data_IF_337229631126
#
_entry.id   IF_337229631126
#
_cell.length_a   1.000
_cell.length_b   1.000
_cell.length_c   1.000
_cell.angle_alpha   90.00
_cell.angle_beta   90.00
_cell.angle_gamma   90.00
#
_symmetry.space_group_name_H-M   'P 1'
#
loop_
_entity.id
_entity.type
_entity.pdbx_description
1 polymer ?
#
# COMPACT_ATOMS: atom_id res chain seq x y z
N UNK A 1 -7.44 -9.05 95.29
CA UNK A 1 -8.18 -9.85 94.58
C UNK A 1 -8.73 -8.93 93.31
N UNK A 2 -8.33 -9.89 92.38
CA UNK A 2 -8.74 -9.13 91.07
C UNK A 2 -8.96 -7.72 90.29
N UNK A 3 -8.03 -7.64 89.19
CA UNK A 3 -8.10 -6.98 87.82
C UNK A 3 -10.07 -6.51 87.72
N UNK A 4 -10.05 -4.70 87.01
CA UNK A 4 -10.84 -4.88 86.01
C UNK A 4 -10.74 -3.40 85.60
N UNK A 5 -10.42 -3.02 84.59
CA UNK A 5 -10.70 -1.67 83.47
C UNK A 5 -10.01 -1.02 83.47
N UNK A 6 -9.49 -0.75 82.00
CA UNK A 6 -9.00 0.35 80.96
C UNK A 6 -8.26 2.01 81.16
N UNK A 7 -7.01 1.07 80.60
CA UNK A 7 -6.18 1.81 80.15
C UNK A 7 -6.19 2.90 78.65
N UNK A 8 -6.77 3.70 78.71
CA UNK A 8 -7.30 5.04 77.76
C UNK A 8 -5.57 5.50 76.76
N UNK A 9 -6.75 5.67 75.74
CA UNK A 9 -6.26 6.32 74.28
C UNK A 9 -4.72 6.31 74.15
N UNK A 10 -4.32 5.52 73.30
CA UNK A 10 -2.94 5.52 72.94
C UNK A 10 -2.93 5.25 70.91
N UNK A 11 -3.76 5.82 70.42
CA UNK A 11 -4.17 5.18 68.81
C UNK A 11 -3.69 6.28 67.79
N UNK A 12 -2.46 5.99 66.72
CA UNK A 12 -2.09 6.72 66.00
C UNK A 12 -3.17 7.10 64.68
N UNK A 13 -4.00 8.07 64.17
CA UNK A 13 -4.47 7.33 62.99
C UNK A 13 -3.26 7.91 61.70
N UNK A 14 -3.69 6.06 61.55
CA UNK A 14 -2.44 5.41 60.31
C UNK A 14 -3.72 6.25 58.98
N UNK A 15 -3.69 6.81 58.13
CA UNK A 15 -4.43 7.25 57.12
C UNK A 15 -4.18 6.62 56.24
N UNK A 16 -6.02 5.39 56.65
CA UNK A 16 -5.70 4.38 54.67
C UNK A 16 -5.81 5.07 53.47
N UNK A 17 -4.90 4.91 53.09
CA UNK A 17 -4.56 5.36 51.72
C UNK A 17 -5.53 4.27 50.78
N UNK A 18 -6.31 5.05 50.43
CA UNK A 18 -7.30 4.75 49.40
C UNK A 18 -6.44 3.60 48.14
N UNK A 19 -6.68 2.77 48.00
CA UNK A 19 -5.66 1.68 47.40
C UNK A 19 -6.43 2.36 45.94
N UNK A 20 -5.84 2.87 45.02
CA UNK A 20 -6.10 3.40 43.65
C UNK A 20 -5.67 2.77 42.95
N UNK A 21 -6.05 2.19 41.54
CA UNK A 21 -6.06 0.67 41.18
C UNK A 21 -4.95 1.76 40.38
N UNK A 22 -3.99 0.62 39.80
CA UNK A 22 -2.53 0.76 39.37
C UNK A 22 -3.09 0.96 37.69
N UNK A 23 -2.42 2.16 36.85
CA UNK A 23 -2.46 2.11 35.50
C UNK A 23 -1.69 1.18 34.87
N UNK A 24 -2.04 0.11 34.16
CA UNK A 24 -1.47 -0.77 33.46
C UNK A 24 -1.05 -0.47 31.82
N UNK A 25 -0.20 -0.43 31.37
CA UNK A 25 0.31 -0.22 29.97
C UNK A 25 -0.18 -1.04 29.05
N UNK A 26 -1.33 -0.73 27.93
CA UNK A 26 -1.93 -1.40 26.99
C UNK A 26 -0.52 -2.01 25.91
N UNK A 27 0.32 -1.57 26.36
CA UNK A 27 1.66 -2.27 24.98
C UNK A 27 2.42 -3.29 25.27
N UNK A 28 1.51 -4.60 24.16
CA UNK A 28 2.91 -5.86 24.23
C UNK A 28 3.76 -5.69 24.64
N UNK A 29 4.27 -6.50 25.43
CA UNK A 29 5.37 -7.09 26.30
C UNK A 29 6.58 -5.53 26.91
N UNK A 30 5.02 -4.92 27.54
CA UNK A 30 5.10 -3.94 28.48
C UNK A 30 4.77 -4.23 29.68
N UNK A 31 5.68 -4.15 30.54
CA UNK A 31 5.42 -4.33 32.29
C UNK A 31 4.93 -3.21 33.35
N UNK A 32 4.98 -2.00 32.37
CA UNK A 32 5.26 -1.06 33.06
C UNK A 32 3.81 -0.68 33.73
N UNK A 33 3.53 0.03 34.97
CA UNK A 33 2.59 -0.08 35.63
C UNK A 33 2.59 1.29 36.91
N UNK A 34 1.61 2.46 37.07
CA UNK A 34 1.61 3.46 37.46
C UNK A 34 2.27 3.13 39.17
N UNK A 35 2.30 2.17 40.00
CA UNK A 35 2.92 2.11 40.96
C UNK A 35 4.23 1.48 40.67
N UNK A 36 4.82 0.81 39.79
CA UNK A 36 6.46 0.34 39.47
C UNK A 36 7.17 0.71 38.90
N UNK A 37 6.29 2.22 38.35
CA UNK A 37 7.14 3.06 37.19
C UNK A 37 6.88 4.58 37.91
N UNK A 38 6.80 5.25 38.75
CA UNK A 38 6.35 6.56 39.58
C UNK A 38 6.69 7.43 38.62
N UNK A 39 8.02 7.14 38.11
CA UNK A 39 8.89 8.05 37.17
C UNK A 39 8.08 8.38 35.46
N UNK A 40 7.16 7.33 35.32
CA UNK A 40 6.08 7.67 34.23
C UNK A 40 5.15 8.10 34.36
N UNK A 41 4.66 8.89 33.48
CA UNK A 41 2.84 9.22 33.10
C UNK A 41 2.13 7.96 32.54
N UNK A 42 1.28 8.00 32.53
CA UNK A 42 -0.14 7.06 31.66
C UNK A 42 -1.14 7.66 31.59
N UNK A 43 -1.18 7.79 30.28
CA UNK A 43 -1.95 8.43 29.02
C UNK A 43 -3.12 7.67 29.08
N UNK A 44 -4.45 8.05 29.27
CA UNK A 44 -5.52 7.42 28.60
C UNK A 44 -5.60 7.50 27.31
N UNK A 45 -6.08 6.07 26.59
CA UNK A 45 -7.10 6.17 25.33
C UNK A 45 -7.39 7.27 24.74
N UNK A 46 -7.40 7.99 23.57
CA UNK A 46 -8.31 9.13 23.17
C UNK A 46 -9.63 8.86 22.96
N UNK A 47 -10.20 9.64 23.58
CA UNK A 47 -12.15 9.42 23.01
C UNK A 47 -12.49 9.74 21.33
N UNK A 48 -11.47 10.35 20.63
CA UNK A 48 -11.34 10.25 18.67
C UNK A 48 -11.87 8.50 18.32
N UNK A 49 -12.66 7.91 17.75
CA UNK A 49 -12.74 6.43 17.77
C UNK A 49 -11.17 6.45 16.47
N UNK A 50 -11.05 7.36 15.60
CA UNK A 50 -9.61 7.42 14.77
C UNK A 50 -8.45 6.90 15.22
N UNK A 51 -8.19 7.87 16.59
CA UNK A 51 -7.44 8.32 17.08
C UNK A 51 -6.88 6.78 18.36
N UNK A 52 -8.19 6.63 18.52
CA UNK A 52 -8.06 5.43 19.52
C UNK A 52 -7.80 3.97 19.01
N UNK A 53 -8.55 3.38 17.54
CA UNK A 53 -8.18 2.93 16.63
C UNK A 53 -6.73 3.16 16.21
N UNK A 54 -5.71 3.56 16.00
CA UNK A 54 -4.61 3.89 15.84
C UNK A 54 -3.30 3.39 16.39
N UNK A 55 -4.05 3.72 18.28
CA UNK A 55 -3.39 3.41 19.54
C UNK A 55 -3.10 1.94 19.19
N UNK A 56 -4.57 1.31 19.47
CA UNK A 56 -4.86 -0.42 19.84
C UNK A 56 -3.58 -1.03 19.26
N UNK A 57 -4.10 -0.73 17.19
CA UNK A 57 -2.55 -1.04 16.50
C UNK A 57 -1.14 -1.06 16.55
N UNK A 58 -1.04 0.19 17.18
CA UNK A 58 0.41 0.48 17.37
C UNK A 58 0.81 -0.36 18.78
N UNK A 59 -0.49 -0.62 19.72
CA UNK A 59 0.19 -1.51 21.00
C UNK A 59 0.50 -2.65 20.66
N UNK A 60 -0.14 -3.72 19.78
CA UNK A 60 0.01 -4.61 19.38
C UNK A 60 -0.34 -6.14 20.25
N UNK A 61 -1.31 -5.55 21.42
CA UNK A 61 -1.72 -6.31 22.53
C UNK A 61 -3.18 -7.09 22.09
N UNK A 62 -3.34 -8.31 21.61
CA UNK A 62 -4.12 -9.26 20.65
C UNK A 62 -4.69 -10.21 22.55
N UNK A 63 -4.87 -9.95 23.49
CA UNK A 63 -5.34 -11.12 24.16
C UNK A 63 -6.81 -10.60 24.01
N UNK A 64 -7.39 -12.02 24.30
CA UNK A 64 -9.32 -11.78 24.70
C UNK A 64 -9.31 -10.87 25.95
N UNK A 65 -8.98 -11.01 27.19
CA UNK A 65 -8.79 -10.29 28.33
C UNK A 65 -8.65 -9.21 27.94
N UNK A 66 -7.51 -8.33 27.42
CA UNK A 66 -7.43 -7.15 27.00
C UNK A 66 -8.73 -6.78 26.22
N UNK A 67 -9.28 -7.22 25.02
CA UNK A 67 -10.17 -6.80 24.54
C UNK A 67 -11.35 -5.87 25.31
N UNK A 68 -11.60 -6.28 26.33
CA UNK A 68 -12.46 -6.29 27.48
C UNK A 68 -12.15 -4.73 28.87
N UNK A 69 -11.15 -4.59 28.60
CA UNK A 69 -10.94 -3.64 29.72
C UNK A 69 -11.77 -2.07 29.17
N UNK A 70 -12.48 -1.51 29.90
CA UNK A 70 -12.49 -0.36 29.62
C UNK A 70 -11.74 1.03 29.91
N UNK A 71 -10.73 1.07 30.46
CA UNK A 71 -9.42 2.04 30.63
C UNK A 71 -8.29 1.56 30.31
N UNK A 72 -7.84 1.85 29.01
CA UNK A 72 -6.90 1.49 28.55
C UNK A 72 -5.71 2.35 28.72
N UNK A 73 -4.49 2.67 29.05
CA UNK A 73 -3.49 3.07 29.40
C UNK A 73 -2.24 3.25 28.54
N UNK A 74 -1.54 3.92 28.25
CA UNK A 74 -0.20 4.20 27.53
C UNK A 74 0.60 4.56 28.29
N UNK A 75 1.89 4.69 29.06
CA UNK A 75 3.08 4.67 29.52
C UNK A 75 3.34 5.92 28.59
N UNK A 76 4.31 7.09 29.25
CA UNK A 76 5.10 8.18 28.50
C UNK A 76 6.52 7.68 27.82
N UNK A 77 6.63 5.92 28.43
CA UNK A 77 8.33 5.36 27.24
C UNK A 77 7.95 5.07 26.04
N UNK A 78 6.94 4.90 25.31
CA UNK A 78 5.99 4.94 23.77
C UNK A 78 5.95 6.09 22.96
N UNK A 79 6.01 7.55 23.92
CA UNK A 79 6.04 8.53 23.01
C UNK A 79 7.39 9.49 22.96
N UNK A 80 7.55 9.86 21.84
CA UNK A 80 8.86 10.69 21.49
C UNK A 80 8.71 12.25 22.52
N UNK A 81 9.91 12.94 22.92
CA UNK A 81 9.80 14.09 23.78
C UNK A 81 9.05 14.92 22.63
N UNK A 82 9.02 15.01 21.45
CA UNK A 82 8.41 15.85 20.40
C UNK A 82 6.77 15.84 21.10
N UNK A 83 6.46 14.45 21.02
CA UNK A 83 4.50 14.65 21.25
C UNK A 83 3.98 14.81 22.58
N UNK A 84 5.27 15.60 23.39
CA UNK A 84 4.45 16.37 24.87
C UNK A 84 4.02 17.91 24.42
N UNK A 85 3.41 18.36 25.12
CA UNK A 85 3.20 19.89 25.06
C UNK A 85 4.44 20.23 25.71
N UNK A 86 5.01 21.36 25.62
CA UNK A 86 6.39 22.53 26.64
C UNK A 86 5.05 23.45 27.77
N UNK A 87 5.58 22.38 28.77
CA UNK A 87 4.94 22.86 29.61
C UNK A 87 5.86 24.44 30.68
N UNK A 88 5.26 25.50 31.13
CA UNK A 88 6.34 26.38 31.20
C UNK A 88 6.71 26.00 32.72
N UNK A 89 6.10 24.94 32.98
CA UNK A 89 6.64 24.41 34.75
C UNK A 89 7.25 23.66 34.91
N UNK A 90 7.54 22.55 33.63
CA UNK A 90 8.26 21.15 33.11
C UNK A 90 7.31 20.52 34.11
N UNK A 91 6.89 20.29 35.00
CA UNK A 91 6.01 19.17 35.84
C UNK A 91 4.98 18.28 34.72
N UNK A 92 4.16 19.26 34.36
CA UNK A 92 3.07 18.74 33.16
C UNK A 92 3.75 17.91 31.94
N UNK A 93 3.57 16.39 31.76
CA UNK A 93 4.33 15.94 30.18
C UNK A 93 2.40 15.83 29.51
N UNK A 94 1.97 16.46 29.00
CA UNK A 94 0.56 15.95 28.30
C UNK A 94 0.84 15.77 26.94
N UNK A 95 0.24 15.09 26.36
CA UNK A 95 0.17 15.22 24.84
C UNK A 95 -0.01 15.79 24.15
N UNK A 96 0.27 16.57 22.82
CA UNK A 96 -0.34 17.12 21.82
C UNK A 96 -1.64 16.29 21.76
N UNK A 97 -2.46 17.49 20.76
CA UNK A 97 -3.58 16.87 20.15
C UNK A 97 -2.72 15.91 18.76
N UNK A 98 -3.36 14.46 18.67
CA UNK A 98 -3.40 13.71 17.48
C UNK A 98 -1.58 12.61 18.00
N UNK A 99 -1.61 13.17 18.93
CA UNK A 99 -0.19 12.26 19.19
C UNK A 99 -0.35 10.99 19.24
N UNK A 100 0.73 9.99 18.71
CA UNK A 100 0.67 8.58 18.74
C UNK A 100 1.53 7.90 18.96
N UNK A 101 1.28 7.00 19.38
CA UNK A 101 2.91 6.20 20.47
C UNK A 101 3.41 5.58 19.18
N UNK A 102 4.48 5.59 19.44
CA UNK A 102 6.07 5.29 18.02
C UNK A 102 6.87 4.69 18.53
N UNK A 103 6.95 4.33 20.37
CA UNK A 103 8.41 4.22 20.24
C UNK A 103 8.15 2.58 20.93
N UNK A 104 8.30 1.28 20.14
CA UNK A 104 8.00 0.08 21.17
C UNK A 104 9.60 -0.60 20.36
N UNK A 105 9.74 -2.37 20.95
CA UNK A 105 10.12 -3.10 20.73
C UNK A 105 10.07 -3.44 19.64
N UNK A 106 9.24 -3.80 19.01
CA UNK A 106 8.45 -4.11 17.99
C UNK A 106 8.41 -3.55 16.72
N UNK A 107 8.71 -2.38 16.78
CA UNK A 107 7.99 -1.18 15.68
C UNK A 107 9.92 -1.87 14.59
N UNK A 108 9.41 -2.65 13.80
CA UNK A 108 10.92 -2.86 13.02
C UNK A 108 10.95 -1.12 12.76
N UNK A 109 12.42 -0.74 13.13
CA UNK A 109 13.00 0.18 12.00
C UNK A 109 12.11 0.41 10.43
N UNK A 110 11.07 1.29 10.52
CA UNK A 110 10.56 1.61 9.71
C UNK A 110 10.87 3.15 9.50
N UNK A 111 12.37 3.03 8.81
CA UNK A 111 12.33 3.97 7.65
C UNK A 111 11.13 3.61 6.51
N UNK A 112 10.15 3.99 7.21
CA UNK A 112 9.01 4.57 5.88
C UNK A 112 9.46 5.64 5.08
N UNK A 113 10.62 4.83 4.11
CA UNK A 113 11.36 5.92 3.14
C UNK A 113 9.93 6.73 2.38
N UNK A 114 9.08 6.61 2.10
CA UNK A 114 7.99 6.99 1.59
C UNK A 114 7.41 8.34 2.53
N UNK A 115 7.30 8.49 3.84
CA UNK A 115 7.20 9.28 5.04
C UNK A 115 8.39 9.96 4.91
N UNK A 116 9.30 9.69 5.00
CA UNK A 116 10.63 10.31 5.22
C UNK A 116 10.60 11.68 4.02
N UNK A 117 10.81 10.45 3.01
CA UNK A 117 10.74 11.38 1.46
C UNK A 117 9.91 12.64 1.10
N UNK A 118 8.38 12.33 1.65
CA UNK A 118 7.39 13.41 1.80
C UNK A 118 7.52 14.07 2.60
N UNK A 119 8.03 13.66 3.85
CA UNK A 119 8.76 15.03 4.80
C UNK A 119 9.88 15.75 3.85
N UNK A 120 10.68 15.72 3.72
CA UNK A 120 12.08 15.65 3.34
C UNK A 120 11.48 16.12 1.66
N UNK A 121 10.54 15.89 0.71
CA UNK A 121 9.96 16.65 -0.11
C UNK A 121 9.11 18.21 0.61
N UNK A 122 8.23 18.22 1.23
CA UNK A 122 7.73 19.10 1.71
C UNK A 122 8.50 20.30 2.25
N UNK A 123 9.35 20.13 2.90
CA UNK A 123 10.64 21.14 3.76
C UNK A 123 11.40 21.49 2.84
N UNK A 124 11.79 20.58 1.40
CA UNK A 124 11.94 21.22 0.11
C UNK A 124 11.63 22.27 -0.57
N UNK A 125 10.52 21.95 -0.53
CA UNK A 125 9.19 22.92 -1.18
C UNK A 125 9.04 24.20 -0.63
N UNK A 126 9.00 24.35 0.96
CA UNK A 126 8.65 25.47 1.66
C UNK A 126 9.76 26.01 1.61
N UNK A 127 11.48 25.56 1.90
CA UNK A 127 12.63 26.29 1.36
C UNK A 127 12.46 27.06 0.26
N UNK A 128 12.27 26.34 -1.09
CA UNK A 128 12.21 27.06 -2.49
C UNK A 128 11.26 28.11 -2.52
N UNK A 129 10.09 28.39 -1.53
CA UNK A 129 9.07 29.16 -1.99
C UNK A 129 9.94 30.40 -0.50
N UNK A 130 10.30 30.32 0.30
CA UNK A 130 10.96 30.98 0.76
C UNK A 130 12.13 32.15 0.35
N UNK A 131 12.53 31.42 -0.71
CA UNK A 131 13.81 32.28 -1.31
C UNK A 131 13.69 32.54 -2.95
N UNK A 132 12.59 33.11 -2.79
CA UNK A 132 11.89 33.30 -4.67
C UNK A 132 11.17 34.39 -3.90
N UNK A 133 10.82 35.43 -2.90
CA UNK A 133 10.78 36.90 -2.45
C UNK A 133 11.38 37.69 -2.33
N UNK A 134 13.20 37.95 -2.31
CA UNK A 134 14.19 38.43 -2.35
C UNK A 134 15.03 38.98 -3.45
N UNK A 135 14.43 39.82 -4.21
CA UNK A 135 15.30 40.56 -4.94
C UNK A 135 14.45 41.78 -5.76
N UNK A 136 14.62 42.43 -4.93
CA UNK A 136 14.13 43.94 -5.99
C UNK A 136 15.48 45.37 -5.24
N UNK A 137 16.27 45.38 -6.25
CA UNK A 137 17.27 46.46 -6.13
C UNK A 137 17.17 47.52 -5.62
N UNK A 138 18.07 48.75 -5.47
CA UNK A 138 18.60 49.77 -6.38
C UNK A 138 19.87 50.21 -6.61
N UNK A 139 20.40 50.15 -8.12
CA UNK A 139 20.90 51.30 -8.86
C UNK A 139 22.74 51.84 -8.17
N UNK A 140 23.07 51.87 -9.21
CA UNK A 140 25.01 52.36 -9.23
C UNK A 140 25.09 53.61 -9.33
N UNK A 141 26.12 53.60 -8.78
CA UNK A 141 26.74 55.03 -8.57
C UNK A 141 28.39 55.01 -8.79
N UNK A 142 29.22 56.06 -8.71
CA UNK A 142 30.79 55.74 -9.31
C UNK A 142 31.56 56.94 -7.88
N UNK A 143 32.81 56.36 -8.47
CA UNK A 143 34.15 57.14 -7.93
C UNK A 143 34.27 57.05 -6.17
N UNK A 144 35.45 57.07 -5.76
CA UNK A 144 36.65 58.30 -5.75
C UNK A 144 37.65 56.98 -5.05
N UNK A 145 38.95 56.81 -5.14
CA UNK A 145 40.02 56.44 -4.28
C UNK A 145 40.71 57.43 -3.29
N UNK A 146 40.95 56.37 -2.28
CA UNK A 146 42.63 56.70 -1.79
C UNK A 146 43.62 55.98 -1.45
N UNK A 147 44.38 55.74 -1.97
CA UNK A 147 45.78 54.84 -0.67
C UNK A 147 46.05 55.43 0.25
N UNK A 148 46.22 54.44 1.29
CA UNK A 148 47.71 54.52 2.06
C UNK A 148 48.56 53.09 2.65
N UNK A 149 49.70 53.72 2.33
CA UNK A 149 50.79 52.54 2.01
C UNK A 149 51.31 52.49 3.65
N UNK A 150 51.96 50.71 3.56
CA UNK A 150 53.04 50.56 4.23
C UNK A 150 53.50 49.10 5.38
N UNK A 151 54.19 48.97 5.25
CA UNK A 151 54.85 47.91 6.61
C UNK A 151 54.19 46.43 7.28
N UNK A 152 54.88 45.45 7.14
CA UNK A 152 56.07 45.04 7.27
C UNK A 152 56.15 43.69 7.39
N UNK A 153 57.38 43.07 6.77
CA UNK A 153 58.15 41.63 6.54
C UNK A 153 57.80 40.73 7.94
N UNK A 154 56.99 39.93 7.71
CA UNK A 154 57.74 38.68 8.43
C UNK A 154 56.89 38.16 9.58
N UNK A 155 55.66 36.63 9.22
CA UNK A 155 55.56 35.83 9.86
C UNK A 155 54.64 35.08 8.64
N UNK A 156 55.54 33.60 8.12
CA UNK A 156 54.91 32.95 7.25
C UNK A 156 53.96 31.92 8.52
N UNK A 157 52.69 32.15 8.48
CA UNK A 157 51.19 31.47 8.93
C UNK A 157 50.52 31.57 7.35
N UNK A 158 51.01 30.06 7.11
CA UNK A 158 49.99 29.25 6.40
C UNK A 158 48.17 29.48 6.81
N UNK A 159 47.51 30.44 6.63
CA UNK A 159 46.24 30.51 6.94
C UNK A 159 45.58 29.95 5.83
N UNK A 160 44.92 28.38 6.03
CA UNK A 160 43.93 28.03 5.50
C UNK A 160 42.78 29.36 5.34
N UNK A 161 43.02 30.08 4.43
CA UNK A 161 41.58 30.81 4.72
C UNK A 161 40.31 30.11 3.78
N UNK A 162 39.23 30.72 4.70
CA UNK A 162 38.23 30.36 4.75
C UNK A 162 37.73 29.84 3.09
N UNK A 163 37.09 28.70 3.01
CA UNK A 163 36.93 28.19 1.13
C UNK A 163 36.10 29.11 1.06
N UNK A 164 36.56 29.85 -0.38
CA UNK A 164 36.14 30.49 -1.45
C UNK A 164 35.10 30.68 -1.73
N UNK A 165 33.80 31.53 -2.08
CA UNK A 165 32.50 31.12 -2.51
C UNK A 165 32.20 30.44 -3.83
N UNK A 166 33.23 30.31 -4.99
CA UNK A 166 33.67 29.91 -5.82
C UNK A 166 33.69 28.57 -5.04
N UNK A 167 34.82 28.34 -4.73
CA UNK A 167 34.91 26.91 -4.06
C UNK A 167 33.99 25.96 -3.55
N UNK A 168 32.89 26.67 -2.76
CA UNK A 168 31.55 26.03 -1.90
C UNK A 168 30.88 25.66 -3.21
N UNK A 169 30.44 27.02 -4.45
CA UNK A 169 29.55 26.74 -5.05
C UNK A 169 29.78 25.28 -5.94
N UNK A 170 31.62 25.14 -6.39
CA UNK A 170 31.67 23.92 -7.20
C UNK A 170 31.87 22.47 -5.97
N UNK A 171 32.30 22.47 -5.49
CA UNK A 171 31.64 21.01 -4.62
C UNK A 171 30.25 21.32 -4.31
N UNK A 172 29.38 22.36 -3.98
CA UNK A 172 27.81 21.71 -4.47
C UNK A 172 27.41 21.83 -5.56
N UNK A 173 27.34 22.11 -6.62
CA UNK A 173 28.25 21.45 -8.44
C UNK A 173 27.97 20.37 -8.42
N UNK A 174 29.36 19.55 -7.78
CA UNK A 174 30.09 18.34 -7.88
C UNK A 174 28.77 17.49 -7.36
N UNK A 175 28.66 17.47 -5.64
CA UNK A 175 27.55 17.03 -5.03
C UNK A 175 25.92 17.05 -5.56
N UNK A 176 25.20 17.82 -6.13
CA UNK A 176 24.11 17.40 -6.99
C UNK A 176 24.61 16.74 -8.35
N UNK A 177 25.74 16.88 -9.04
CA UNK A 177 25.65 15.85 -10.20
C UNK A 177 25.89 14.43 -9.79
N UNK A 178 26.44 14.24 -8.55
CA UNK A 178 26.81 12.49 -8.07
C UNK A 178 25.06 12.59 -7.38
N UNK A 179 24.71 12.80 -6.94
CA UNK A 179 23.28 12.68 -5.92
C UNK A 179 22.58 12.84 -6.90
N UNK A 180 22.36 12.86 -8.26
CA UNK A 180 21.59 12.85 -9.74
C UNK A 180 22.72 11.32 -10.25
N UNK A 181 23.25 11.36 -10.17
CA UNK A 181 24.04 9.91 -10.63
C UNK A 181 23.50 8.88 -10.17
N UNK A 182 23.60 8.62 -8.59
CA UNK A 182 23.25 7.78 -7.30
C UNK A 182 21.60 7.66 -7.70
N UNK A 183 20.75 8.87 -8.32
CA UNK A 183 19.72 8.86 -8.19
C UNK A 183 18.90 8.04 -9.80
N UNK A 184 19.59 8.25 -10.70
CA UNK A 184 19.75 7.11 -12.00
C UNK A 184 19.78 6.15 -11.72
N UNK A 185 21.08 5.72 -11.27
CA UNK A 185 21.39 4.26 -10.64
C UNK A 185 20.34 3.64 -10.43
N UNK A 186 19.84 4.43 -8.91
CA UNK A 186 18.62 3.60 -8.13
C UNK A 186 16.95 3.48 -8.95
N UNK A 187 17.00 4.41 -9.64
CA UNK A 187 16.01 4.08 -10.68
C UNK A 187 15.85 2.83 -11.64
N UNK A 188 17.48 2.44 -12.46
CA UNK A 188 17.61 1.63 -12.95
C UNK A 188 17.44 0.38 -11.80
N UNK A 189 18.17 0.43 -11.06
CA UNK A 189 17.85 -0.91 -10.06
C UNK A 189 15.97 -0.80 -9.94
N UNK A 190 15.80 -0.13 -9.58
CA UNK A 190 13.95 -0.15 -9.16
C UNK A 190 13.54 -0.48 -10.43
N UNK A 191 13.64 -0.08 -11.81
CA UNK A 191 13.17 -0.65 -12.99
C UNK A 191 13.38 -2.43 -12.91
N UNK A 192 14.65 -3.01 -13.15
CA UNK A 192 14.59 -4.29 -12.72
C UNK A 192 13.96 -5.05 -11.92
N UNK A 193 13.43 -4.27 -10.57
CA UNK A 193 12.80 -5.19 -9.82
C UNK A 193 11.27 -5.15 -9.75
N UNK A 194 10.74 -3.85 -10.47
CA UNK A 194 9.26 -3.95 -10.90
C UNK A 194 8.84 -4.60 -11.80
N UNK A 195 8.39 -5.62 -11.40
CA UNK A 195 7.68 -6.71 -12.29
C UNK A 195 6.18 -6.27 -13.13
N UNK A 196 5.97 -5.65 -14.06
CA UNK A 196 5.26 -5.15 -14.85
C UNK A 196 5.51 -5.08 -16.03
N UNK A 197 4.29 -4.63 -16.88
CA UNK A 197 4.31 -4.16 -18.07
C UNK A 197 5.51 -2.94 -18.54
N UNK A 198 5.85 -2.46 -18.14
CA UNK A 198 7.28 -1.12 -18.37
C UNK A 198 8.17 -2.16 -18.94
N UNK A 199 8.47 -2.83 -17.81
CA UNK A 199 9.98 -3.68 -17.72
C UNK A 199 9.88 -4.66 -19.18
N UNK A 200 8.92 -5.35 -19.20
CA UNK A 200 8.68 -6.13 -21.09
C UNK A 200 8.19 -5.35 -22.00
N UNK A 201 8.35 -4.45 -21.80
CA UNK A 201 7.11 -3.50 -23.20
C UNK A 201 8.42 -3.91 -24.44
N UNK A 202 9.73 -3.86 -24.52
CA UNK A 202 10.76 -3.65 -24.91
C UNK A 202 11.05 -5.39 -25.50
N UNK A 203 10.55 -6.30 -25.33
CA UNK A 203 10.55 -7.46 -25.84
C UNK A 203 9.57 -8.22 -25.62
N UNK A 204 8.80 -8.18 -27.68
CA UNK A 204 7.95 -9.02 -27.83
C UNK A 204 7.40 -10.82 -26.76
N UNK A 205 8.85 -11.56 -26.97
CA UNK A 205 8.78 -12.62 -26.69
C UNK A 205 8.32 -12.87 -25.23
N UNK A 206 8.07 -11.70 -24.33
CA UNK A 206 8.64 -11.79 -22.93
C UNK A 206 6.44 -11.15 -22.76
N UNK A 207 6.84 -10.58 -23.63
CA UNK A 207 4.93 -9.75 -23.80
C UNK A 207 3.77 -11.54 -24.18
N UNK A 208 4.28 -12.37 -25.13
CA UNK A 208 3.99 -13.51 -25.52
C UNK A 208 3.43 -14.43 -24.51
N UNK A 209 4.96 -14.78 -23.79
CA UNK A 209 5.33 -15.50 -22.90
C UNK A 209 4.26 -15.40 -21.59
N UNK A 210 4.43 -14.19 -20.71
CA UNK A 210 3.23 -13.82 -19.77
C UNK A 210 1.90 -13.43 -20.51
N UNK A 211 1.41 -13.10 -21.63
CA UNK A 211 0.37 -12.64 -21.65
C UNK A 211 -0.64 -13.29 -22.83
N UNK A 212 0.14 -14.17 -23.57
CA UNK A 212 -0.40 -14.59 -24.62
C UNK A 212 -0.24 -13.78 -26.12
N UNK A 213 -0.52 -12.66 -25.96
CA UNK A 213 -0.42 -11.32 -26.97
C UNK A 213 0.66 -11.63 -27.87
N UNK A 214 0.69 -11.65 -29.17
CA UNK A 214 1.82 -11.57 -29.88
C UNK A 214 2.65 -10.62 -29.97
N UNK A 215 2.51 -9.92 -29.37
CA UNK A 215 3.68 -8.08 -29.39
C UNK A 215 2.55 -7.04 -28.56
N UNK A 216 3.69 -6.10 -28.01
CA UNK A 216 3.28 -5.10 -27.30
C UNK A 216 2.45 -4.44 -28.23
N UNK A 217 2.58 -3.60 -28.94
CA UNK A 217 1.43 -3.06 -29.68
C UNK A 217 -0.04 -3.63 -29.49
N UNK A 218 0.02 -5.29 -29.91
CA UNK A 218 -1.52 -5.44 -29.77
C UNK A 218 -1.93 -5.90 -28.61
N UNK A 219 -1.06 -6.32 -27.33
CA UNK A 219 -1.50 -6.15 -26.33
C UNK A 219 -2.52 -4.36 -25.69
N UNK A 220 -1.49 -3.49 -26.38
CA UNK A 220 -1.82 -1.98 -25.60
C UNK A 220 -3.30 -1.66 -26.69
N UNK A 221 -3.46 -2.19 -28.13
CA UNK A 221 -4.70 -2.10 -29.07
C UNK A 221 -5.74 -2.76 -28.05
N UNK A 222 -5.51 -3.59 -27.19
CA UNK A 222 -6.61 -4.02 -26.90
C UNK A 222 -6.87 -3.74 -25.34
N UNK A 223 -5.38 -3.13 -24.67
CA UNK A 223 -6.04 -2.54 -23.36
C UNK A 223 -6.77 -1.00 -23.59
N UNK A 224 -6.64 -0.48 -24.73
CA UNK A 224 -7.23 0.65 -25.02
C UNK A 224 -8.50 0.55 -25.43
N UNK A 225 -9.55 -0.46 -25.94
CA UNK A 225 -10.33 -1.11 -26.28
C UNK A 225 -11.21 -1.33 -24.64
N UNK A 226 -10.57 -2.06 -23.51
CA UNK A 226 -10.84 -2.21 -21.93
C UNK A 226 -10.55 -1.51 -21.09
N UNK A 227 -9.56 -0.26 -21.45
CA UNK A 227 -9.38 0.80 -20.75
C UNK A 227 -10.58 1.76 -19.72
N UNK A 228 -11.67 1.98 -20.85
CA UNK A 228 -12.89 3.20 -20.47
C UNK A 228 -13.40 2.96 -19.23
N UNK A 229 -13.74 1.77 -18.85
CA UNK A 229 -14.23 1.12 -17.91
C UNK A 229 -13.31 0.53 -16.66
N UNK A 230 -12.08 0.21 -17.10
CA UNK A 230 -11.15 -0.64 -15.77
C UNK A 230 -10.96 0.41 -14.82
N UNK A 231 -10.81 1.73 -14.65
CA UNK A 231 -10.57 2.55 -13.77
C UNK A 231 -11.71 2.50 -12.92
N UNK A 232 -12.95 2.63 -12.95
CA UNK A 232 -14.17 1.84 -12.13
C UNK A 232 -14.14 0.96 -11.46
N UNK A 233 -13.86 -0.10 -11.94
CA UNK A 233 -13.42 -1.35 -11.54
C UNK A 233 -13.36 -0.88 -9.91
N UNK A 234 -14.55 -1.81 -9.28
CA UNK A 234 -14.66 -2.07 -7.40
C UNK A 234 -13.86 -3.67 -7.33
N UNK A 235 -13.33 -3.26 -6.17
CA UNK A 235 -13.02 -4.86 -6.33
C UNK A 235 -14.07 -5.60 -5.29
N UNK A 236 -13.66 -6.71 -5.91
CA UNK A 236 -14.82 -8.43 -5.64
C UNK A 236 -15.25 -8.11 -3.82
N UNK A 237 -13.73 -8.17 -2.76
CA UNK A 237 -14.08 -8.18 -1.31
C UNK A 237 -15.07 -6.73 -1.10
N UNK A 238 -15.26 -5.35 -1.72
CA UNK A 238 -15.62 -4.61 -1.26
C UNK A 238 -17.33 -5.10 -1.32
N UNK A 239 -17.50 -5.68 -2.60
CA UNK A 239 -19.20 -5.84 -3.02
C UNK A 239 -19.49 -6.85 -2.36
N UNK A 240 -18.54 -7.76 -1.93
CA UNK A 240 -18.98 -8.82 -1.20
C UNK A 240 -19.69 -8.33 0.28
N UNK A 241 -19.38 -7.38 0.23
CA UNK A 241 -19.75 -6.69 2.36
C UNK A 241 -19.94 -6.19 2.04
N UNK A 242 -20.58 -5.40 1.23
CA UNK A 242 -21.43 -4.44 0.89
C UNK A 242 -23.18 -5.18 0.88
N UNK A 243 -24.20 -4.65 2.02
CA UNK A 243 -24.88 -5.18 2.18
C UNK A 243 -26.43 -4.57 0.89
N UNK A 244 -25.70 -3.25 0.03
CA UNK A 244 -26.64 -2.31 -0.24
C UNK A 244 -26.41 -2.72 -1.95
N UNK A 245 -25.63 -4.01 -2.45
CA UNK A 245 -25.68 -4.10 -4.03
C UNK A 245 -26.95 -4.44 -4.43
N UNK A 246 -27.15 -3.41 -5.20
CA UNK A 246 -28.43 -3.46 -6.27
C UNK A 246 -28.60 -4.60 -7.54
N UNK A 247 -28.09 -5.58 -7.36
CA UNK A 247 -28.27 -6.83 -8.22
C UNK A 247 -28.93 -7.05 -9.24
N UNK A 248 -30.13 -5.30 -10.11
CA UNK A 248 -30.31 -5.11 -10.85
C UNK A 248 -29.83 -4.48 -11.99
N UNK A 249 -28.22 -3.82 -11.50
CA UNK A 249 -27.60 -3.40 -12.43
C UNK A 249 -26.71 -4.88 -13.17
N UNK A 250 -26.35 -4.53 -14.38
CA UNK A 250 -25.82 -5.74 -15.31
C UNK A 250 -24.13 -5.56 -15.19
N UNK A 251 -23.65 -4.54 -13.70
CA UNK A 251 -22.37 -4.90 -13.75
C UNK A 251 -22.43 -4.07 -12.08
N UNK A 252 -22.41 -5.13 -11.41
CA UNK A 252 -22.22 -4.59 -9.90
C UNK A 252 -20.82 -4.21 -9.70
N UNK A 253 -20.19 -4.39 -10.49
CA UNK A 253 -18.19 -4.45 -10.55
C UNK A 253 -18.06 -2.93 -11.35
N UNK A 254 -19.33 -2.28 -11.90
CA UNK A 254 -18.66 -0.79 -12.28
C UNK A 254 -19.14 0.18 -11.64
N UNK A 255 -18.48 1.06 -11.11
CA UNK A 255 -19.25 2.31 -10.42
C UNK A 255 -19.94 3.17 -10.90
N UNK A 256 -21.23 2.98 -11.07
CA UNK A 256 -22.18 3.88 -11.71
C UNK A 256 -21.55 5.44 -11.36
N UNK A 257 -21.57 5.97 -10.36
CA UNK A 257 -20.84 7.10 -9.87
C UNK A 257 -19.26 7.23 -10.07
N UNK A 258 -19.12 8.38 -11.36
CA UNK A 258 -18.20 8.97 -11.49
C UNK A 258 -17.52 9.39 -10.04
N UNK A 259 -16.26 8.40 -9.51
CA UNK A 259 -15.30 8.58 -8.41
C UNK A 259 -14.17 8.85 -9.09
N UNK A 260 -13.75 10.01 -9.13
CA UNK A 260 -12.18 10.62 -9.60
C UNK A 260 -11.40 9.33 -9.16
N UNK A 261 -10.24 9.11 -9.21
CA UNK A 261 -8.85 8.36 -8.66
C UNK A 261 -8.50 10.07 -8.24
N UNK A 262 -7.77 10.14 -7.73
CA UNK A 262 -7.85 9.43 -5.92
C UNK A 262 -9.00 10.11 -5.37
N UNK A 263 -9.97 9.09 -4.71
CA UNK A 263 -10.45 9.59 -4.11
C UNK A 263 -11.40 8.77 -2.82
N UNK A 264 -11.58 9.81 -1.13
CA UNK A 264 -11.42 9.17 -0.45
C UNK A 264 -12.90 8.55 -0.26
N UNK A 265 -13.85 8.04 -0.80
CA UNK A 265 -15.36 7.50 -0.89
C UNK A 265 -15.55 6.07 -1.81
N UNK A 266 -14.09 5.74 -1.93
CA UNK A 266 -14.01 4.18 -2.45
C UNK A 266 -13.74 3.23 -1.58
N UNK A 267 -13.69 2.25 -1.26
CA UNK A 267 -12.89 0.94 -0.29
C UNK A 267 -11.48 1.61 -0.44
N UNK A 268 -10.89 0.14 -0.15
CA UNK A 268 -9.24 0.22 0.19
C UNK A 268 -8.45 0.91 -1.13
N UNK A 269 -7.78 1.96 -1.37
CA UNK A 269 -7.03 2.47 -2.04
C UNK A 269 -6.47 1.68 -2.95
N UNK A 270 -6.46 1.35 -4.33
CA UNK A 270 -5.95 0.79 -5.20
C UNK A 270 -4.42 0.86 -5.56
N UNK A 271 -3.64 -0.43 -5.42
CA UNK A 271 -2.03 -0.41 -4.75
C UNK A 271 -1.34 0.05 -5.86
N UNK A 272 -2.35 -0.81 -7.12
CA UNK A 272 -1.66 -0.66 -8.81
C UNK A 272 -2.54 0.23 -9.69
N UNK A 273 -2.09 0.89 -10.72
CA UNK A 273 -2.38 1.31 -12.05
C UNK A 273 -3.54 -0.01 -12.65
N UNK A 274 -4.73 0.45 -13.24
CA UNK A 274 -5.17 -0.68 -13.57
C UNK A 274 -4.50 -1.12 -15.15
N UNK A 275 -3.37 -0.65 -15.77
CA UNK A 275 -2.96 -1.36 -16.77
C UNK A 275 -2.19 -2.56 -16.12
N UNK A 276 -1.73 -2.45 -14.63
CA UNK A 276 -0.48 -3.05 -13.83
C UNK A 276 -1.51 -4.18 -13.58
N UNK A 277 -2.42 -3.96 -12.94
CA UNK A 277 -3.62 -5.19 -12.63
C UNK A 277 -3.72 -5.97 -13.48
N UNK A 278 -4.04 -5.45 -14.74
CA UNK A 278 -4.41 -5.89 -15.89
C UNK A 278 -3.63 -7.10 -16.29
N UNK A 279 -1.58 -6.73 -16.40
CA UNK A 279 -0.56 -7.21 -16.77
C UNK A 279 -0.44 -8.28 -15.40
N UNK A 280 -0.98 -8.30 -14.58
CA UNK A 280 -0.81 -9.86 -13.60
C UNK A 280 -1.98 -10.54 -13.64
N UNK A 281 -2.86 -9.91 -14.02
CA UNK A 281 -3.97 -11.22 -14.35
C UNK A 281 -3.90 -12.22 -15.53
N UNK A 282 -3.31 -11.36 -16.29
CA UNK A 282 -2.60 -11.93 -17.57
C UNK A 282 -1.66 -12.66 -17.70
N UNK A 283 -1.08 -12.58 -16.57
CA UNK A 283 0.17 -13.69 -16.10
C UNK A 283 -0.47 -14.53 -15.87
N UNK A 284 -0.96 -14.50 -14.89
CA UNK A 284 -1.96 -15.87 -13.77
C UNK A 284 -2.41 -16.25 -15.00
N UNK A 285 -3.25 -16.08 -16.30
CA UNK A 285 -3.98 -16.70 -16.95
C UNK A 285 -3.25 -17.55 -18.03
N UNK A 286 -2.18 -16.66 -18.52
CA UNK A 286 -1.15 -17.70 -19.52
C UNK A 286 0.03 -18.42 -18.53
N UNK A 287 0.41 -18.38 -17.49
CA UNK A 287 1.82 -18.92 -17.17
C UNK A 287 1.28 -19.63 -15.75
N UNK A 288 0.05 -19.32 -15.36
CA UNK A 288 -0.28 -20.08 -14.29
C UNK A 288 0.55 -19.95 -12.88
N UNK A 289 1.04 -18.67 -12.55
CA UNK A 289 1.89 -18.33 -11.77
C UNK A 289 0.72 -18.25 -10.19
N UNK A 290 1.68 -18.69 -8.87
CA UNK A 290 0.39 -19.02 -7.74
C UNK A 290 0.30 -17.43 -6.99
N UNK A 291 -0.30 -17.70 -6.52
CA UNK A 291 -0.90 -16.09 -5.67
C UNK A 291 0.29 -15.49 -4.84
N UNK A 292 1.12 -16.39 -4.25
CA UNK A 292 2.34 -16.29 -3.60
C UNK A 292 3.22 -15.48 -4.68
N UNK A 293 3.37 -15.92 -5.49
CA UNK A 293 4.40 -15.63 -6.13
C UNK A 293 4.19 -14.51 -6.68
N UNK A 294 3.21 -14.13 -7.11
CA UNK A 294 2.55 -12.99 -7.90
C UNK A 294 2.63 -11.58 -6.66
N UNK A 295 1.81 -12.01 -5.89
CA UNK A 295 2.33 -10.98 -4.26
C UNK A 295 3.72 -10.63 -4.22
N UNK A 296 4.61 -11.56 -4.28
CA UNK A 296 5.67 -11.05 -3.90
C UNK A 296 6.56 -10.19 -5.51
N UNK A 297 6.43 -10.66 -6.31
CA UNK A 297 6.84 -10.28 -7.61
C UNK A 297 6.07 -8.57 -7.86
N UNK A 298 5.09 -8.27 -7.51
CA UNK A 298 4.13 -7.22 -7.16
C UNK A 298 4.56 -6.70 -6.29
N UNK A 299 4.95 -7.07 -5.44
CA UNK A 299 5.06 -6.30 -3.82
C UNK A 299 3.36 -6.03 -3.20
N UNK A 300 2.76 -6.70 -3.33
CA UNK A 300 1.44 -6.18 -2.71
C UNK A 300 0.70 -7.68 -1.90
N UNK A 301 -0.19 -8.03 -1.26
CA UNK A 301 -0.41 -8.91 -0.40
C UNK A 301 -1.14 -9.36 -1.43
N UNK A 302 -1.00 -11.14 -0.96
CA UNK A 302 -1.69 -12.48 -1.34
C UNK A 302 -3.37 -12.37 -1.32
N UNK A 303 -4.16 -11.72 -0.23
CA UNK A 303 -5.93 -11.34 -0.71
C UNK A 303 -5.55 -10.36 -1.41
N UNK A 304 -4.60 -9.07 -1.94
CA UNK A 304 -4.63 -8.19 -3.11
C UNK A 304 -4.48 -8.59 -4.50
N UNK A 305 -3.89 -9.49 -4.55
CA UNK A 305 -3.91 -10.45 -5.85
C UNK A 305 -4.89 -11.08 -6.12
N UNK A 306 -5.88 -11.89 -4.82
CA UNK A 306 -6.91 -12.70 -5.09
C UNK A 306 -8.05 -11.78 -5.51
N UNK A 307 -8.01 -11.05 -4.92
CA UNK A 307 -9.18 -9.88 -5.34
C UNK A 307 -8.85 -8.74 -6.57
N UNK A 308 -8.10 -8.98 -7.60
CA UNK A 308 -7.40 -8.68 -8.43
C UNK A 308 -7.78 -9.51 -9.47
N UNK A 309 -7.53 -10.59 -8.92
CA UNK A 309 -7.57 -12.05 -9.96
C UNK A 309 -9.29 -12.27 -10.53
N UNK A 310 -10.00 -12.03 -9.23
CA UNK A 310 -11.52 -12.33 -9.29
C UNK A 310 -12.41 -11.35 -9.95
N UNK A 311 -11.96 -9.95 -9.68
CA UNK A 311 -12.05 -8.77 -10.16
C UNK A 311 -12.23 -8.47 -11.91
N UNK A 312 -10.92 -8.59 -11.93
CA UNK A 312 -10.27 -8.73 -13.62
C UNK A 312 -11.03 -9.92 -14.28
N UNK A 313 -11.19 -11.54 -13.53
CA UNK A 313 -11.95 -12.23 -14.34
C UNK A 313 -13.51 -12.19 -14.43
N UNK A 314 -14.19 -11.43 -13.41
CA UNK A 314 -15.65 -10.66 -13.80
C UNK A 314 -15.87 -9.93 -15.00
N UNK A 315 -14.88 -8.76 -14.57
CA UNK A 315 -14.54 -7.72 -15.88
C UNK A 315 -14.90 -7.93 -17.55
N UNK A 316 -13.42 -9.27 -17.29
CA UNK A 316 -13.40 -9.52 -19.08
C UNK A 316 -14.49 -10.56 -19.01
N UNK A 317 -14.95 -11.34 -18.42
CA UNK A 317 -16.36 -11.97 -18.68
C UNK A 317 -17.44 -11.10 -19.23
N UNK A 318 -17.57 -10.10 -19.09
CA UNK A 318 -18.29 -9.22 -19.25
C UNK A 318 -18.17 -8.64 -20.74
N UNK A 319 -16.84 -7.81 -20.20
CA UNK A 319 -16.48 -7.15 -21.50
C UNK A 319 -16.22 -8.18 -22.82
N UNK A 320 -15.64 -9.34 -22.92
CA UNK A 320 -15.40 -10.34 -24.04
C UNK A 320 -16.98 -11.02 -24.56
N UNK A 321 -17.89 -11.21 -23.03
CA UNK A 321 -19.22 -11.96 -23.56
C UNK A 321 -20.19 -10.79 -24.55
N UNK A 322 -19.68 -9.36 -24.77
CA UNK A 322 -20.68 -8.28 -25.47
C UNK A 322 -20.03 -8.23 -26.27
N UNK A 323 -18.69 -8.79 -27.09
CA UNK A 323 -18.80 -9.07 -28.70
C UNK A 323 -19.24 -10.12 -29.10
N UNK A 324 -20.14 -9.52 -30.23
CA UNK A 324 -20.71 -10.62 -31.07
C UNK A 324 -19.97 -11.27 -31.83
N UNK A 325 -19.62 -12.74 -30.68
CA UNK A 325 -18.56 -13.66 -31.91
C UNK A 325 -19.03 -14.40 -32.87
N UNK A 326 -20.65 -14.52 -32.49
CA UNK A 326 -21.56 -14.94 -33.79
C UNK A 326 -22.34 -14.60 -34.35
N UNK A 327 -22.04 -14.49 -35.72
CA UNK A 327 -23.02 -14.49 -36.71
C UNK A 327 -24.32 -14.43 -36.96
N UNK A 328 -25.35 -13.94 -37.54
CA UNK A 328 -26.31 -13.79 -37.41
C UNK A 328 -26.84 -14.97 -38.06
N UNK A 329 -27.81 -15.99 -37.33
CA UNK A 329 -28.73 -17.28 -37.54
C UNK A 329 -28.80 -17.12 -39.46
N UNK A 330 -29.44 -15.83 -40.13
CA UNK A 330 -30.00 -15.71 -41.36
C UNK A 330 -28.90 -15.85 -42.57
N UNK A 331 -27.31 -15.10 -42.00
CA UNK A 331 -26.03 -15.36 -42.89
C UNK A 331 -25.29 -16.97 -42.60
N UNK A 332 -25.53 -17.58 -41.21
CA UNK A 332 -25.27 -18.66 -41.36
C UNK A 332 -25.82 -19.59 -42.08
N UNK A 333 -27.18 -19.56 -42.41
CA UNK A 333 -28.30 -20.29 -43.38
C UNK A 333 -27.55 -20.03 -44.82
N UNK A 334 -27.48 -18.97 -45.26
CA UNK A 334 -27.45 -18.52 -46.28
C UNK A 334 -25.89 -19.50 -46.79
N UNK A 335 -25.10 -19.50 -45.96
CA UNK A 335 -23.59 -19.64 -46.06
C UNK A 335 -23.92 -21.62 -46.09
N UNK A 336 -24.20 -22.03 -45.50
CA UNK A 336 -24.78 -23.15 -44.59
C UNK A 336 -24.01 -24.41 -45.91
N UNK A 337 -23.66 -25.48 -45.69
CA UNK A 337 -22.25 -26.01 -46.73
C UNK A 337 -23.77 -27.14 -46.87
N UNK A 338 -23.72 -27.50 -48.48
CA UNK A 338 -24.35 -28.91 -48.74
C UNK A 338 -24.87 -30.10 -47.90
N UNK A 339 -24.02 -30.10 -47.21
CA UNK A 339 -23.66 -31.63 -46.19
C UNK A 339 -24.10 -31.34 -45.12
N UNK A 340 -24.80 -30.17 -44.73
CA UNK A 340 -25.12 -29.74 -43.49
C UNK A 340 -26.80 -29.69 -43.61
N UNK A 341 -27.26 -29.38 -44.87
CA UNK A 341 -28.58 -29.30 -45.63
C UNK A 341 -29.42 -30.56 -44.83
N UNK A 342 -31.00 -30.43 -44.83
CA UNK A 342 -31.45 -31.66 -44.20
C UNK A 342 -31.39 -31.57 -42.97
N UNK A 343 -30.28 -32.95 -42.51
CA UNK A 343 -30.11 -33.12 -41.05
C UNK A 343 -29.44 -32.07 -40.00
N UNK A 344 -28.91 -31.43 -40.57
CA UNK A 344 -27.79 -30.09 -39.71
C UNK A 344 -28.69 -28.51 -39.95
N UNK A 345 -29.56 -28.22 -40.30
CA UNK A 345 -30.26 -27.28 -40.51
C UNK A 345 -30.19 -25.92 -39.62
N UNK A 346 -30.39 -26.86 -38.65
CA UNK A 346 -30.43 -25.75 -37.20
C UNK A 346 -28.66 -25.21 -37.16
N UNK A 347 -27.84 -25.92 -37.19
CA UNK A 347 -26.51 -25.83 -36.71
C UNK A 347 -25.83 -23.98 -36.77
N UNK A 348 -25.36 -23.83 -35.81
CA UNK A 348 -25.13 -22.53 -35.77
C UNK A 348 -23.40 -21.93 -35.86
N UNK A 349 -22.66 -22.86 -34.87
CA UNK A 349 -21.23 -23.48 -34.69
C UNK A 349 -21.07 -24.78 -34.54
N UNK A 350 -19.54 -25.29 -34.50
CA UNK A 350 -19.05 -26.20 -34.57
C UNK A 350 -17.68 -25.84 -33.11
N UNK A 351 -18.32 -26.04 -32.37
CA UNK A 351 -16.77 -25.64 -30.93
C UNK A 351 -16.27 -27.30 -30.77
N UNK A 352 -15.12 -27.08 -31.18
CA UNK A 352 -14.01 -28.11 -30.57
C UNK A 352 -13.74 -28.13 -29.29
N UNK A 353 -13.59 -28.89 -28.22
CA UNK A 353 -13.67 -29.22 -26.62
C UNK A 353 -12.39 -29.41 -26.75
N UNK A 354 -12.29 -29.05 -25.56
CA UNK A 354 -10.50 -29.01 -24.56
C UNK A 354 -10.90 -30.16 -23.99
N UNK A 355 -10.34 -31.59 -23.79
CA UNK A 355 -10.26 -32.54 -23.21
C UNK A 355 -8.71 -33.05 -22.50
N UNK A 356 -9.38 -33.12 -20.65
CA UNK A 356 -7.81 -33.45 -20.22
C UNK A 356 -8.49 -34.75 -19.85
N UNK A 357 -7.53 -35.73 -19.73
CA UNK A 357 -7.38 -37.03 -18.76
C UNK A 357 -7.55 -36.95 -17.57
N UNK A 358 -8.58 -38.11 -17.76
CA UNK A 358 -8.32 -38.51 -16.03
C UNK A 358 -8.02 -39.82 -15.85
N UNK A 359 -8.40 -39.88 -14.19
CA UNK A 359 -8.63 -41.59 -14.13
C UNK A 359 -9.73 -42.21 -14.29
N UNK A 360 -9.64 -43.34 -14.90
CA UNK A 360 -10.14 -44.30 -15.43
C UNK A 360 -11.28 -44.52 -14.05
N UNK A 361 -12.47 -44.07 -13.84
CA UNK A 361 -13.75 -44.15 -12.77
C UNK A 361 -14.02 -45.72 -12.82
N UNK A 362 -14.37 -46.54 -11.83
CA UNK A 362 -14.51 -47.34 -11.06
C UNK A 362 -15.74 -47.88 -11.42
N UNK A 363 -16.82 -47.19 -11.80
CA UNK A 363 -18.09 -46.97 -12.48
C UNK A 363 -17.85 -47.48 -14.15
N UNK A 364 -18.58 -48.63 -14.23
CA UNK A 364 -18.56 -48.65 -15.95
C UNK A 364 -19.41 -47.65 -16.49
N UNK A 365 -20.63 -47.08 -16.18
CA UNK A 365 -21.42 -46.77 -16.66
C UNK A 365 -20.42 -44.61 -17.04
N UNK A 366 -19.78 -44.66 -16.11
CA UNK A 366 -19.06 -43.30 -16.06
C UNK A 366 -17.72 -43.65 -16.73
N UNK A 367 -17.22 -45.02 -16.47
CA UNK A 367 -15.86 -44.95 -17.79
C UNK A 367 -16.34 -45.10 -19.74
N UNK A 368 -17.97 -45.35 -19.76
CA UNK A 368 -18.45 -45.09 -20.53
C UNK A 368 -18.55 -43.90 -21.07
N UNK A 369 -19.34 -42.92 -20.35
CA UNK A 369 -19.55 -41.64 -20.70
C UNK A 369 -18.38 -40.44 -20.56
N UNK A 370 -17.28 -40.45 -19.92
CA UNK A 370 -16.26 -40.33 -19.75
C UNK A 370 -14.87 -40.45 -20.92
N UNK A 371 -15.39 -41.59 -21.54
CA UNK A 371 -14.49 -42.95 -22.59
C UNK A 371 -14.07 -41.06 -24.38
N UNK A 372 -13.34 -40.74 -24.34
CA UNK A 372 -13.05 -40.36 -25.63
C UNK A 372 -12.22 -41.46 -26.61
N UNK A 373 -12.70 -41.70 -27.72
CA UNK A 373 -12.65 -42.53 -27.92
C UNK A 373 -11.44 -42.12 -29.17
N UNK A 374 -11.01 -40.27 -29.24
CA UNK A 374 -10.30 -39.35 -30.50
C UNK A 374 -9.23 -39.37 -29.23
N UNK A 375 -8.76 -39.66 -28.27
CA UNK A 375 -7.78 -39.70 -27.45
C UNK A 375 -7.47 -40.80 -26.50
N UNK A 376 -8.20 -41.72 -27.17
CA UNK A 376 -8.45 -43.06 -26.55
C UNK A 376 -8.17 -43.42 -24.98
N UNK A 377 -8.81 -42.84 -24.48
CA UNK A 377 -9.11 -42.41 -22.87
C UNK A 377 -10.10 -41.76 -22.82
N UNK A 378 -10.15 -41.83 -21.10
CA UNK A 378 -11.22 -41.54 -19.74
C UNK A 378 -10.51 -40.06 -19.96
N UNK A 379 -11.19 -39.04 -20.15
CA UNK A 379 -11.10 -37.60 -19.71
C UNK A 379 -12.18 -36.75 -19.92
N UNK A 380 -12.22 -35.32 -19.00
CA UNK A 380 -13.22 -34.30 -18.21
C UNK A 380 -13.23 -33.49 -20.05
N UNK A 381 -14.36 -33.42 -20.18
CA UNK A 381 -14.58 -32.37 -21.76
C UNK A 381 -14.84 -31.30 -21.27
N UNK A 382 -14.47 -29.96 -21.48
CA UNK A 382 -14.52 -28.80 -21.29
C UNK A 382 -14.81 -27.98 -22.60
N UNK A 383 -15.88 -27.07 -22.70
CA UNK A 383 -16.12 -25.77 -23.62
C UNK A 383 -15.28 -24.71 -23.04
#
# INVERSE_FOLDING_TARGET
>A
MADELAAAAGGKIAAKKKKMGHKCCAAANCNFRSDNRPDLSFHEFPKDDYLKKKWEVKMRRGDATFKNIANKFCCSAHFLPSDFKQSLTGHRRDLKRGAIPSVFKWAPVTSDPRGERLKLRNEMIAKSKSEQQTEHGPDEQQLAGSSISSYSSGRNMVVFGPRTLEEFINEKKEEAEQLKAELTRAKEKEYIFTFGLERFSGSNEDINFYTGFPDYQTLIEFWKYIEPNSSRLTYYSYLKNSTDVNFNNAFPYLNLTEKKFPGSSVGAQRSLQPIDEFWLFLTRLRVGLLERDLAFRFNISVPTVSDIIITWSNYMYIMLGSLPVWTSREVIKLHLPEAFRGRFENVRCIIDCTEVKCEKPQDLQKQSEFYSEYKAHNTYKGL
#
